data_IF_956745091146
#
_entry.id   IF_956745091146
#
_cell.length_a   1.000
_cell.length_b   1.000
_cell.length_c   1.000
_cell.angle_alpha   90.00
_cell.angle_beta   90.00
_cell.angle_gamma   90.00
#
_symmetry.space_group_name_H-M   'P 1'
#
loop_
_entity.id
_entity.type
_entity.pdbx_description
1 polymer ?
#
# COMPACT_ATOMS: atom_id res chain seq x y z
N UNK A 1 -19.03 23.61 -18.20
CA UNK A 1 -18.48 24.35 -18.94
C UNK A 1 -16.93 24.55 -18.23
N UNK A 2 -16.54 24.38 -20.01
CA UNK A 2 -14.52 24.56 -19.47
C UNK A 2 -14.28 23.02 -19.05
N UNK A 3 -15.03 21.75 -19.20
CA UNK A 3 -14.82 20.49 -18.93
C UNK A 3 -13.30 19.97 -19.91
N UNK A 4 -13.24 20.76 -21.26
CA UNK A 4 -12.22 20.34 -22.12
C UNK A 4 -10.93 21.48 -22.05
N UNK A 5 -10.81 22.01 -20.95
CA UNK A 5 -9.50 22.77 -21.01
C UNK A 5 -8.40 22.15 -19.93
N UNK A 6 -7.26 21.59 -20.78
CA UNK A 6 -7.04 20.70 -20.42
C UNK A 6 -5.32 21.18 -20.19
N UNK A 7 -5.06 22.48 -20.15
CA UNK A 7 -4.07 22.85 -20.12
C UNK A 7 -3.75 23.41 -18.69
N UNK A 8 -2.49 23.75 -17.96
CA UNK A 8 -2.04 23.86 -17.17
C UNK A 8 -2.91 24.86 -16.07
N UNK A 9 -3.31 24.77 -14.92
CA UNK A 9 -4.56 25.19 -13.97
C UNK A 9 -5.62 25.50 -15.36
N UNK A 10 -5.93 24.56 -15.82
CA UNK A 10 -6.69 24.63 -16.71
C UNK A 10 -8.53 24.32 -15.89
N UNK A 11 -9.58 25.04 -16.24
CA UNK A 11 -11.08 24.55 -15.48
C UNK A 11 -11.37 22.74 -15.43
N UNK A 12 -10.87 22.39 -16.20
CA UNK A 12 -11.04 21.05 -15.80
C UNK A 12 -10.67 20.00 -15.12
N UNK A 13 -9.44 20.83 -14.19
CA UNK A 13 -9.07 20.48 -13.17
C UNK A 13 -9.71 20.46 -11.89
N UNK A 14 -10.47 21.81 -11.42
CA UNK A 14 -11.00 21.79 -10.59
C UNK A 14 -12.22 21.01 -10.44
N UNK A 15 -12.82 20.32 -11.66
CA UNK A 15 -13.97 19.47 -10.97
C UNK A 15 -13.40 18.06 -10.31
N UNK A 16 -14.37 17.77 -9.11
CA UNK A 16 -14.25 17.04 -7.87
C UNK A 16 -13.79 15.25 -9.08
N UNK A 17 -14.50 14.63 -9.75
CA UNK A 17 -14.32 13.82 -10.50
C UNK A 17 -12.99 13.79 -11.40
N UNK A 18 -12.27 14.76 -11.27
CA UNK A 18 -10.67 14.83 -12.43
C UNK A 18 -9.69 15.52 -11.65
N UNK A 19 -10.28 15.78 -9.78
CA UNK A 19 -9.10 16.17 -9.21
C UNK A 19 -8.58 15.24 -8.55
N UNK A 20 -7.48 15.43 -7.57
CA UNK A 20 -6.63 14.52 -7.27
C UNK A 20 -7.83 13.96 -5.25
N UNK A 21 -8.29 14.85 -4.82
CA UNK A 21 -9.02 15.01 -3.69
C UNK A 21 -10.59 13.77 -4.37
N UNK A 22 -10.89 13.32 -5.53
CA UNK A 22 -11.24 12.19 -5.74
C UNK A 22 -10.69 10.97 -6.40
N UNK A 23 -9.54 10.91 -6.23
CA UNK A 23 -9.30 9.29 -6.28
C UNK A 23 -8.19 8.74 -5.20
N UNK A 24 -7.60 7.68 -5.26
CA UNK A 24 -7.27 6.72 -4.13
C UNK A 24 -5.68 7.09 -4.36
N UNK A 25 -5.26 8.20 -4.31
CA UNK A 25 -3.91 8.40 -4.41
C UNK A 25 -3.75 9.41 -2.87
N UNK A 26 -2.30 10.02 -2.93
CA UNK A 26 -2.34 10.95 -1.52
C UNK A 26 -2.44 11.92 -2.28
N UNK A 27 -2.60 13.66 -1.16
CA UNK A 27 -2.47 14.82 -1.64
C UNK A 27 -0.96 15.24 -0.34
N UNK A 28 -0.36 16.27 -0.73
CA UNK A 28 0.52 17.19 -0.19
C UNK A 28 0.09 18.30 -0.18
N UNK A 29 0.36 18.71 1.29
CA UNK A 29 -0.04 20.18 1.19
C UNK A 29 -1.49 21.22 0.99
N UNK A 30 -2.31 19.94 1.20
CA UNK A 30 -3.78 20.37 0.54
C UNK A 30 -4.12 20.33 -0.77
N UNK A 31 -3.01 20.53 -1.92
CA UNK A 31 -3.16 20.53 -3.22
C UNK A 31 -3.29 19.96 -3.83
N UNK A 32 -3.91 19.72 -5.38
CA UNK A 32 -3.64 18.76 -6.16
C UNK A 32 -2.16 18.31 -7.19
N UNK A 33 -2.14 16.83 -7.25
CA UNK A 33 -0.94 16.91 -8.10
C UNK A 33 -0.77 17.67 -9.66
N UNK A 34 0.60 18.18 -9.75
CA UNK A 34 0.75 18.88 -11.09
C UNK A 34 -0.37 18.15 -12.16
N UNK A 35 -1.10 18.51 -12.80
CA UNK A 35 -2.10 18.17 -14.17
C UNK A 35 -1.39 18.13 -15.12
N UNK A 36 -0.14 18.54 -15.39
CA UNK A 36 1.05 18.15 -16.80
C UNK A 36 2.10 16.92 -16.14
N UNK A 37 1.87 16.64 -14.72
CA UNK A 37 2.55 15.45 -13.93
C UNK A 37 2.96 14.05 -14.85
N UNK A 38 4.06 13.42 -15.29
CA UNK A 38 4.62 12.24 -15.56
C UNK A 38 4.39 11.16 -14.51
N UNK A 39 4.14 9.73 -14.64
CA UNK A 39 4.49 8.83 -13.63
C UNK A 39 5.44 7.80 -14.33
N UNK A 40 5.96 7.26 -14.02
CA UNK A 40 6.60 5.61 -14.66
C UNK A 40 6.70 4.77 -13.32
N UNK A 41 6.66 3.67 -14.28
CA UNK A 41 6.55 2.66 -13.31
C UNK A 41 8.14 2.38 -13.39
N UNK A 42 8.99 1.94 -12.46
CA UNK A 42 10.24 1.61 -11.84
C UNK A 42 10.33 0.26 -12.40
N UNK A 43 9.32 -0.86 -11.49
CA UNK A 43 9.95 -2.05 -11.40
C UNK A 43 8.38 -2.73 -11.12
N UNK A 44 8.09 -3.86 -12.18
CA UNK A 44 6.91 -4.77 -11.06
C UNK A 44 7.11 -6.37 -11.57
N UNK A 45 6.52 -7.00 -10.94
CA UNK A 45 6.71 -8.10 -10.72
C UNK A 45 5.80 -9.31 -10.48
N UNK A 46 5.70 -10.38 -11.09
CA UNK A 46 3.46 -11.00 -10.90
C UNK A 46 4.55 -12.26 -10.60
N UNK A 47 3.89 -12.84 -9.64
CA UNK A 47 4.55 -14.89 -9.10
C UNK A 47 3.12 -15.37 -8.59
N UNK A 48 2.85 -16.88 -8.94
CA UNK A 48 1.72 -17.34 -8.44
C UNK A 48 1.35 -16.77 -7.54
N UNK A 49 2.04 -16.71 -6.15
CA UNK A 49 1.78 -16.62 -4.79
C UNK A 49 1.74 -14.92 -4.40
N UNK A 50 2.67 -14.03 -4.98
CA UNK A 50 2.70 -12.77 -4.89
C UNK A 50 2.61 -11.69 -6.25
N UNK A 51 2.63 -10.48 -6.45
CA UNK A 51 2.70 -9.93 -7.25
C UNK A 51 2.84 -8.30 -6.58
N UNK A 52 3.99 -7.33 -7.23
CA UNK A 52 3.80 -6.07 -6.85
C UNK A 52 4.40 -5.40 -8.25
N UNK A 53 4.00 -3.64 -7.65
CA UNK A 53 4.74 -2.22 -8.46
C UNK A 53 4.89 -1.88 -8.23
N UNK A 54 5.95 -0.95 -8.45
CA UNK A 54 6.60 0.18 -8.07
C UNK A 54 6.20 1.42 -9.09
N UNK A 55 5.86 2.68 -8.56
CA UNK A 55 5.55 3.36 -9.81
C UNK A 55 6.28 5.01 -9.31
N UNK A 56 6.99 5.70 -9.88
CA UNK A 56 7.49 6.92 -9.31
C UNK A 56 6.87 7.96 -9.48
N UNK A 57 6.09 9.04 -8.60
CA UNK A 57 5.13 9.86 -8.72
C UNK A 57 5.64 11.21 -8.56
N UNK A 58 7.23 11.03 -8.34
CA UNK A 58 7.80 12.55 -7.79
C UNK A 58 7.57 13.79 -8.70
N UNK A 59 7.21 13.46 -9.92
CA UNK A 59 6.71 14.98 -10.87
C UNK A 59 5.50 15.93 -10.56
N UNK A 60 4.62 14.41 -9.48
CA UNK A 60 3.22 15.05 -9.51
C UNK A 60 3.36 15.52 -8.28
N UNK A 61 4.60 15.60 -7.30
CA UNK A 61 4.47 16.04 -5.75
C UNK A 61 5.82 16.71 -5.52
N UNK A 62 6.73 17.65 -6.19
CA UNK A 62 7.70 18.28 -6.60
C UNK A 62 7.66 19.67 -5.71
N UNK A 63 6.15 20.16 -5.58
CA UNK A 63 6.10 21.03 -4.95
C UNK A 63 6.54 21.30 -3.53
N UNK A 64 6.23 19.93 -2.67
CA UNK A 64 6.47 19.44 -1.21
C UNK A 64 7.69 18.76 -1.48
N UNK A 65 7.83 17.37 -1.83
CA UNK A 65 8.55 16.45 -2.18
C UNK A 65 9.77 16.34 -3.06
N UNK A 66 10.84 15.81 -2.49
CA UNK A 66 12.00 15.87 -3.86
C UNK A 66 12.02 14.04 -4.17
N UNK A 67 10.99 13.20 -3.71
CA UNK A 67 11.11 11.88 -4.27
C UNK A 67 9.67 11.28 -3.75
N UNK A 68 8.53 10.98 -4.61
CA UNK A 68 7.37 10.11 -4.32
C UNK A 68 7.58 8.93 -4.93
N UNK A 69 7.28 7.91 -4.31
CA UNK A 69 7.06 6.38 -4.89
C UNK A 69 6.50 5.35 -4.08
N UNK A 70 5.00 5.03 -4.91
CA UNK A 70 4.07 4.07 -4.45
C UNK A 70 4.65 2.92 -4.72
N UNK A 71 4.15 2.19 -3.93
CA UNK A 71 4.26 0.48 -4.08
C UNK A 71 3.38 0.12 -4.02
N UNK A 72 2.54 -0.72 -4.62
CA UNK A 72 1.17 -1.70 -4.54
C UNK A 72 1.89 -2.97 -4.58
N UNK A 73 1.34 -4.34 -3.83
CA UNK A 73 1.55 -5.43 -3.47
C UNK A 73 0.64 -6.72 -3.43
N UNK A 74 0.36 -7.76 -4.13
CA UNK A 74 -0.10 -8.84 -3.60
C UNK A 74 0.33 -9.89 -2.60
N UNK A 75 -0.57 -9.84 -1.72
CA UNK A 75 0.70 -10.34 -0.33
C UNK A 75 -0.01 -11.61 0.24
N UNK A 76 0.05 -12.34 0.99
CA UNK A 76 0.04 -13.59 1.34
C UNK A 76 -0.66 -14.52 0.29
N UNK A 77 -0.03 -14.88 -0.31
CA UNK A 77 -0.69 -15.61 -1.51
C UNK A 77 -1.78 -14.85 -2.06
N UNK A 78 -1.82 -13.45 -2.28
CA UNK A 78 -2.37 -12.74 -2.98
C UNK A 78 -4.05 -12.62 -2.42
N UNK A 79 -3.98 -12.62 -1.09
CA UNK A 79 -4.88 -13.05 -0.13
C UNK A 79 -5.22 -10.84 0.19
N UNK A 80 -4.45 -10.40 0.15
CA UNK A 80 -4.50 -8.62 0.17
C UNK A 80 -3.51 -7.93 -0.40
N UNK A 81 -3.94 -6.76 -0.34
CA UNK A 81 -2.99 -5.92 -1.11
C UNK A 81 -2.59 -4.84 0.09
N UNK A 82 -0.83 -4.67 -0.26
CA UNK A 82 -0.40 -3.49 0.65
C UNK A 82 -0.43 -2.46 -0.59
N UNK A 83 -1.10 -1.06 0.27
CA UNK A 83 -0.77 -0.08 -0.35
C UNK A 83 0.50 0.87 0.45
N UNK A 84 1.91 1.31 0.22
CA UNK A 84 2.59 1.57 0.11
C UNK A 84 2.99 2.75 -0.43
N UNK A 85 3.26 4.14 0.23
CA UNK A 85 3.42 5.51 -0.33
C UNK A 85 4.99 5.76 0.31
N UNK A 86 5.78 6.38 -0.32
CA UNK A 86 6.72 6.98 0.14
C UNK A 86 7.71 8.24 0.14
N UNK A 87 7.71 9.58 0.88
CA UNK A 87 8.03 10.78 0.47
C UNK A 87 9.26 10.74 1.10
N UNK A 88 10.00 11.78 0.63
CA UNK A 88 10.66 12.68 0.27
C UNK A 88 10.35 14.31 0.73
N UNK A 89 9.99 14.37 1.57
CA UNK A 89 9.55 15.84 2.39
C UNK A 89 10.34 16.53 2.11
N UNK A 90 10.81 18.10 1.21
CA UNK A 90 11.61 18.79 2.24
C UNK A 90 10.49 20.12 2.28
N UNK A 91 9.59 20.46 2.00
CA UNK A 91 8.67 21.54 2.84
C UNK A 91 7.73 20.70 3.60
N UNK A 92 7.90 20.99 4.61
CA UNK A 92 6.96 20.58 5.74
C UNK A 92 4.88 20.97 5.36
N UNK A 93 4.76 19.78 5.41
CA UNK A 93 2.93 20.00 5.07
C UNK A 93 2.23 18.51 5.09
N UNK A 94 0.68 18.59 5.06
CA UNK A 94 -0.15 17.55 5.25
C UNK A 94 0.21 16.76 4.20
N UNK A 95 0.60 15.53 4.85
CA UNK A 95 0.28 14.37 3.86
C UNK A 95 -1.06 13.51 4.32
N UNK A 96 -1.61 13.65 2.75
CA UNK A 96 -3.32 13.29 3.49
C UNK A 96 -3.33 11.92 2.39
N UNK A 97 -3.69 10.64 2.90
CA UNK A 97 -3.90 9.25 2.21
C UNK A 97 -5.61 9.40 2.04
N UNK A 98 -5.72 9.24 1.39
CA UNK A 98 -7.50 8.86 0.96
C UNK A 98 -7.72 7.49 -0.31
N UNK A 99 -9.19 6.77 0.36
CA UNK A 99 -9.63 6.03 -0.95
C UNK A 99 -11.55 6.74 -0.47
N UNK A 100 -11.63 6.82 -2.24
CA UNK A 100 -13.01 7.13 -2.39
C UNK A 100 -13.58 5.87 -2.49
N UNK A 101 -15.08 5.51 -1.78
CA UNK A 101 -15.60 4.14 -2.43
C UNK A 101 -17.42 3.99 -2.23
N UNK A 102 -17.85 3.53 -2.51
CA UNK A 102 -19.64 2.98 -2.05
C UNK A 102 -19.65 2.16 -0.85
N UNK A 103 -18.78 1.76 -0.34
CA UNK A 103 -18.88 1.36 1.10
C UNK A 103 -19.17 1.99 2.04
N UNK A 104 -19.82 1.23 2.58
CA UNK A 104 -20.25 1.91 4.16
C UNK A 104 -19.25 1.45 5.06
N UNK A 105 -18.37 2.45 5.93
CA UNK A 105 -17.15 2.58 6.31
C UNK A 105 -17.51 2.81 7.86
N UNK A 106 -16.59 1.52 8.61
CA UNK A 106 -17.13 1.60 10.05
C UNK A 106 -15.58 1.75 10.44
N UNK A 107 -15.02 3.14 10.92
CA UNK A 107 -13.73 3.17 11.60
C UNK A 107 -13.56 2.39 12.99
N UNK A 108 -12.50 2.19 13.66
CA UNK A 108 -12.17 1.08 14.42
C UNK A 108 -10.77 2.15 15.10
N UNK A 109 -10.57 1.77 16.47
CA UNK A 109 -9.64 2.13 17.45
C UNK A 109 -8.56 1.63 16.92
N UNK A 110 -7.60 1.65 16.71
CA UNK A 110 -6.08 1.22 16.65
C UNK A 110 -5.76 1.52 14.99
N UNK A 111 -6.18 2.42 14.14
CA UNK A 111 -6.01 2.37 12.73
C UNK A 111 -6.53 1.55 12.20
N UNK A 112 -7.81 1.24 12.38
CA UNK A 112 -8.29 -0.07 11.52
C UNK A 112 -9.76 0.53 10.86
N UNK A 113 -10.20 0.24 9.63
CA UNK A 113 -11.69 0.47 9.44
C UNK A 113 -12.13 -0.80 8.48
N UNK A 114 -13.83 -1.02 8.95
CA UNK A 114 -14.09 -2.17 7.64
C UNK A 114 -14.72 -1.46 7.09
N UNK A 115 -14.88 -1.82 5.48
CA UNK A 115 -15.70 -1.70 4.85
C UNK A 115 -16.61 -2.63 3.80
N UNK A 116 -17.60 -1.98 3.76
CA UNK A 116 -18.78 -3.19 3.49
C UNK A 116 -19.74 -2.96 2.57
N UNK A 117 -19.54 -3.67 1.50
CA UNK A 117 -20.65 -3.25 0.25
C UNK A 117 -20.95 -4.76 -0.40
N UNK A 118 -22.32 -4.61 -0.77
CA UNK A 118 -22.44 -5.73 -1.73
C UNK A 118 -22.51 -7.20 -0.89
N UNK A 119 -22.94 -6.91 0.73
CA UNK A 119 -21.96 -8.57 1.15
C UNK A 119 -21.33 -8.62 1.41
N UNK A 120 -20.14 -8.13 0.49
CA UNK A 120 -18.85 -8.42 1.08
C UNK A 120 -18.16 -7.30 2.18
N UNK A 121 -16.81 -7.63 2.67
CA UNK A 121 -16.13 -6.72 3.70
C UNK A 121 -14.85 -6.84 3.35
N UNK A 122 -13.99 -5.44 3.23
CA UNK A 122 -12.71 -5.38 3.15
C UNK A 122 -12.06 -4.49 4.58
N UNK A 123 -10.99 -4.90 4.98
CA UNK A 123 -10.22 -4.51 6.66
C UNK A 123 -9.53 -3.87 6.18
N UNK A 124 -9.42 -2.44 5.96
CA UNK A 124 -8.38 -1.53 5.95
C UNK A 124 -7.71 -1.54 7.33
N UNK A 125 -6.41 -1.42 7.17
CA UNK A 125 -4.96 -1.04 8.60
C UNK A 125 -3.94 -0.15 8.11
N UNK A 126 -4.06 0.73 8.90
CA UNK A 126 -2.73 1.23 9.00
C UNK A 126 -1.37 0.53 9.49
N UNK A 127 -0.52 -0.02 8.76
CA UNK A 127 0.72 -0.62 9.20
C UNK A 127 1.91 0.50 9.77
N UNK A 128 1.83 2.03 8.82
CA UNK A 128 2.54 2.74 9.17
C UNK A 128 2.00 4.24 8.98
N UNK A 129 2.52 5.14 9.19
CA UNK A 129 2.85 5.01 10.99
C UNK A 129 2.24 4.36 11.86
N UNK A 130 2.71 4.19 12.64
CA UNK A 130 2.39 3.44 13.88
C UNK A 130 1.20 4.52 14.94
N UNK A 131 -0.20 3.59 15.44
CA UNK A 131 -1.17 5.15 15.88
C UNK A 131 -1.51 5.90 14.98
N UNK A 132 -1.63 6.00 14.02
CA UNK A 132 -2.47 7.36 13.02
C UNK A 132 -3.57 5.89 12.96
N UNK A 133 -4.61 6.74 12.90
CA UNK A 133 -5.82 6.27 13.01
C UNK A 133 -6.90 6.78 11.13
N UNK A 134 -7.41 6.39 10.98
CA UNK A 134 -8.92 7.02 9.67
C UNK A 134 -9.91 7.95 10.23
N UNK A 135 -10.01 8.57 9.43
CA UNK A 135 -11.33 9.20 9.35
C UNK A 135 -12.33 9.01 8.19
N UNK A 136 -13.69 9.62 8.47
CA UNK A 136 -14.28 9.29 7.06
C UNK A 136 -14.83 10.82 6.82
N UNK A 137 -14.65 10.89 5.86
CA UNK A 137 -15.19 12.16 4.70
C UNK A 137 -16.46 11.67 3.74
N UNK A 138 -16.86 12.97 3.15
CA UNK A 138 -18.07 12.71 2.39
C UNK A 138 -17.58 13.58 0.98
N UNK A 139 -17.71 12.38 0.18
CA UNK A 139 -17.51 12.62 -1.49
C UNK A 139 -18.85 13.57 -2.42
N UNK A 140 -19.12 13.91 -1.36
CA UNK A 140 -20.35 14.28 -1.94
C UNK A 140 -20.26 16.08 -2.72
N UNK A 141 -21.03 16.48 -3.66
CA UNK A 141 -20.35 17.36 -4.62
C UNK A 141 -21.73 17.96 -4.95
N UNK A 142 -21.61 19.17 -5.36
CA UNK A 142 -22.96 19.73 -6.19
C UNK A 142 -23.17 20.53 -7.56
N UNK A 143 -24.35 20.43 -8.19
CA UNK A 143 -24.46 20.87 -9.17
C UNK A 143 -23.63 21.64 -10.03
N UNK A 144 -22.70 21.69 -10.89
CA UNK A 144 -23.17 21.07 -11.79
C UNK A 144 -22.89 19.71 -11.90
N UNK A 145 -22.21 19.41 -11.04
CA UNK A 145 -21.38 17.53 -11.01
C UNK A 145 -22.00 17.00 -10.42
N UNK A 146 -21.85 15.62 -10.93
CA UNK A 146 -22.40 14.58 -10.11
C UNK A 146 -22.43 14.31 -8.96
N UNK A 147 -23.49 14.90 -7.76
CA UNK A 147 -23.74 14.56 -6.49
C UNK A 147 -22.92 13.88 -5.82
N UNK A 148 -22.64 12.76 -6.19
CA UNK A 148 -22.10 11.63 -5.48
C UNK A 148 -22.22 11.26 -4.32
N UNK A 149 -24.34 11.21 -4.48
CA UNK A 149 -24.85 10.98 -2.76
C UNK A 149 -24.84 9.65 -2.22
N UNK A 150 -24.10 9.58 -1.06
CA UNK A 150 -23.68 8.51 -0.46
C UNK A 150 -22.39 7.74 -0.47
N UNK A 151 -21.43 8.76 -1.25
CA UNK A 151 -20.13 7.70 -1.48
C UNK A 151 -19.11 8.56 -0.37
N UNK A 152 -18.52 8.05 0.14
CA UNK A 152 -17.61 8.26 1.08
C UNK A 152 -16.35 8.58 0.86
N UNK A 153 -15.59 8.39 1.37
CA UNK A 153 -13.60 8.49 1.81
C UNK A 153 -13.30 8.25 2.37
N UNK A 154 -12.51 6.95 2.88
CA UNK A 154 -11.40 6.91 3.75
C UNK A 154 -10.15 7.52 3.73
N UNK A 155 -9.88 8.15 4.71
CA UNK A 155 -8.93 8.78 4.72
C UNK A 155 -8.00 8.98 6.20
N UNK A 156 -6.44 9.14 5.76
CA UNK A 156 -5.45 9.28 6.96
C UNK A 156 -4.73 10.52 6.83
N UNK A 157 -4.74 11.23 7.88
CA UNK A 157 -4.01 12.84 7.61
C UNK A 157 -2.72 12.79 8.06
N UNK A 158 -1.31 13.30 8.31
CA UNK A 158 -0.64 13.61 9.06
C UNK A 158 0.04 15.25 8.82
N UNK A 159 -0.34 15.96 9.47
CA UNK A 159 -0.39 17.46 9.50
C UNK A 159 0.52 17.91 9.23
N UNK A 160 1.74 17.30 9.90
CA UNK A 160 2.82 18.54 10.23
C UNK A 160 4.33 17.34 9.59
N UNK A 161 3.90 16.86 8.33
CA UNK A 161 4.71 15.51 7.61
C UNK A 161 6.00 16.27 7.30
N UNK A 162 7.50 15.94 7.35
CA UNK A 162 8.22 16.21 6.95
C UNK A 162 9.46 15.13 7.14
N UNK A 163 10.78 15.09 5.92
CA UNK A 163 11.45 14.41 5.96
C UNK A 163 11.16 13.01 5.16
N UNK A 164 11.27 11.90 5.56
CA UNK A 164 11.17 10.71 5.21
C UNK A 164 9.68 9.94 5.81
N UNK A 165 8.60 10.23 4.97
CA UNK A 165 7.86 9.84 5.49
C UNK A 165 7.20 8.13 4.86
N UNK A 166 6.16 7.42 5.38
CA UNK A 166 5.62 6.40 4.89
C UNK A 166 4.59 6.22 5.72
N UNK A 167 3.43 6.08 4.48
CA UNK A 167 2.09 5.42 4.96
C UNK A 167 2.36 4.22 4.14
N UNK A 168 1.50 3.33 5.21
CA UNK A 168 1.48 1.49 4.61
C UNK A 168 0.30 1.37 4.90
N UNK A 169 -0.45 1.15 3.98
CA UNK A 169 -2.04 0.63 4.16
C UNK A 169 -2.22 -0.77 3.35
N UNK A 170 -2.49 -1.64 4.86
CA UNK A 170 -3.28 -2.85 4.39
C UNK A 170 -4.65 -3.31 4.05
N UNK A 171 -5.25 -3.64 2.93
CA UNK A 171 -6.32 -4.20 2.62
C UNK A 171 -6.73 -5.36 2.50
N UNK A 172 -7.11 -6.23 3.62
CA UNK A 172 -7.72 -7.45 3.41
C UNK A 172 -9.26 -7.66 3.35
N UNK A 173 -9.27 -8.17 1.79
CA UNK A 173 -10.78 -8.84 2.24
C UNK A 173 -10.77 -9.80 3.46
N UNK A 174 -12.65 -9.98 3.80
CA UNK A 174 -13.28 -11.03 4.16
C UNK A 174 -13.53 -12.13 3.37
N UNK A 175 -12.97 -13.43 3.11
CA UNK A 175 -12.25 -14.25 2.31
C UNK A 175 -13.44 -15.38 2.97
N UNK A 176 -14.13 -15.84 2.39
CA UNK A 176 -15.33 -16.79 2.44
C UNK A 176 -14.86 -18.26 3.29
N UNK A 177 -13.44 -18.29 3.71
CA UNK A 177 -13.15 -19.02 4.75
C UNK A 177 -13.43 -18.10 5.98
N UNK A 178 -13.38 -17.32 5.84
CA UNK A 178 -13.60 -15.85 7.58
C UNK A 178 -12.34 -16.29 7.70
N UNK A 179 -11.01 -16.09 7.07
CA UNK A 179 -9.96 -15.38 7.51
C UNK A 179 -9.67 -14.19 6.73
N UNK A 180 -8.52 -13.16 7.17
CA UNK A 180 -8.03 -12.08 6.92
C UNK A 180 -7.00 -12.04 7.43
N UNK A 181 -5.84 -11.15 6.54
CA UNK A 181 -4.54 -10.98 6.47
C UNK A 181 -4.84 -10.07 7.69
N UNK A 182 -4.23 -10.17 8.68
CA UNK A 182 -4.22 -9.22 10.01
C UNK A 182 -3.29 -8.08 10.02
N UNK A 183 -1.92 -8.51 9.38
CA UNK A 183 -0.53 -7.66 9.70
C UNK A 183 0.68 -8.55 8.58
N UNK A 184 1.37 -7.26 8.29
CA UNK A 184 2.81 -7.69 7.74
C UNK A 184 3.51 -6.91 8.33
N UNK A 185 5.29 -7.42 8.34
CA UNK A 185 6.51 -6.42 8.08
C UNK A 185 6.03 -5.38 7.07
N UNK A 186 6.21 -4.04 7.40
CA UNK A 186 6.59 -3.08 6.65
C UNK A 186 7.70 -2.61 6.28
N UNK A 187 8.66 -2.78 5.19
CA UNK A 187 9.73 -2.72 4.55
C UNK A 187 9.72 -1.61 3.84
N UNK A 188 11.14 -0.75 3.20
CA UNK A 188 11.08 -0.10 2.31
C UNK A 188 10.58 -0.26 1.16
N UNK A 189 10.53 0.38 0.14
CA UNK A 189 9.86 -0.01 -1.13
C UNK A 189 11.12 -0.24 -2.05
N UNK A 190 12.46 0.37 -1.76
CA UNK A 190 13.55 -0.29 -2.01
C UNK A 190 13.96 -2.05 -1.99
N UNK A 191 13.46 -2.58 -0.84
CA UNK A 191 13.52 -3.60 -0.80
C UNK A 191 12.82 -4.32 -1.01
N UNK A 192 11.73 -4.30 -2.10
CA UNK A 192 10.66 -5.16 -2.15
C UNK A 192 10.90 -6.02 -3.27
N UNK A 193 12.16 -5.74 -3.77
CA UNK A 193 13.03 -6.97 -4.85
C UNK A 193 13.82 -7.35 -4.60
N UNK A 194 14.64 -7.15 -3.08
CA UNK A 194 16.47 -7.76 -2.65
C UNK A 194 15.61 -9.24 -2.58
N UNK A 195 16.10 -9.93 -3.69
CA UNK A 195 15.95 -11.55 -3.07
C UNK A 195 16.44 -11.92 -1.47
N UNK A 196 16.29 -12.66 -1.22
CA UNK A 196 16.61 -12.70 0.40
C UNK A 196 17.38 -13.27 0.33
N UNK A 197 18.62 -12.59 0.86
CA UNK A 197 20.27 -12.56 1.23
C UNK A 197 19.80 -14.02 1.73
N UNK A 198 20.32 -15.27 1.41
CA UNK A 198 20.40 -16.76 1.53
C UNK A 198 21.58 -16.29 2.57
N UNK A 199 21.00 -16.31 4.01
CA UNK A 199 22.46 -16.61 5.17
C UNK A 199 23.61 -16.70 4.54
N UNK A 200 24.02 -15.46 4.30
CA UNK A 200 25.74 -15.86 4.11
C UNK A 200 26.37 -16.22 5.49
N UNK A 201 26.68 -17.37 5.15
CA UNK A 201 27.36 -18.12 6.32
C UNK A 201 28.36 -18.00 5.48
N UNK A 202 29.92 -18.20 5.99
CA UNK A 202 31.29 -17.89 5.60
C UNK A 202 31.54 -18.85 4.19
N UNK A 203 30.88 -18.88 2.98
CA UNK A 203 30.54 -20.31 2.29
C UNK A 203 31.49 -20.04 1.09
N UNK A 204 32.96 -20.74 0.91
CA UNK A 204 34.14 -20.12 -0.20
C UNK A 204 33.29 -20.32 -1.94
N UNK A 205 31.96 -21.40 -1.56
CA UNK A 205 31.53 -21.29 -2.90
C UNK A 205 29.98 -22.04 -2.80
N UNK A 206 29.45 -22.31 -4.10
CA UNK A 206 28.01 -22.95 -4.33
C UNK A 206 28.11 -24.37 -3.97
N UNK A 207 29.15 -25.09 -4.15
CA UNK A 207 29.52 -26.14 -3.63
C UNK A 207 29.28 -26.74 -2.41
N UNK A 208 30.13 -25.82 -1.36
CA UNK A 208 30.27 -26.12 -0.22
C UNK A 208 29.11 -25.44 0.00
N UNK A 209 28.16 -24.77 0.42
CA UNK A 209 26.51 -24.20 0.85
C UNK A 209 26.04 -25.75 0.52
N UNK A 210 25.72 -26.39 -0.70
CA UNK A 210 25.15 -27.58 -1.70
C UNK A 210 25.73 -29.23 -0.25
N UNK A 211 26.89 -28.81 0.27
CA UNK A 211 27.28 -29.89 0.46
C UNK A 211 27.01 -30.02 2.25
N UNK A 212 27.42 -28.89 2.74
CA UNK A 212 26.64 -28.86 4.26
C UNK A 212 25.23 -28.38 4.30
N UNK A 213 24.19 -28.25 3.57
CA UNK A 213 22.54 -28.67 3.42
C UNK A 213 22.59 -30.30 3.43
N UNK A 214 23.35 -30.71 2.42
CA UNK A 214 23.23 -32.26 2.78
C UNK A 214 23.63 -32.76 3.62
N UNK A 215 24.76 -32.34 4.89
CA UNK A 215 25.38 -32.90 5.70
C UNK A 215 24.21 -32.62 6.59
N UNK A 216 23.53 -31.33 6.81
CA UNK A 216 22.04 -31.41 7.75
C UNK A 216 20.83 -32.00 7.68
N UNK A 217 20.52 -32.38 6.51
CA UNK A 217 19.27 -32.97 5.96
C UNK A 217 20.06 -34.45 6.37
N UNK A 218 21.17 -35.11 6.90
CA UNK A 218 21.39 -36.31 6.99
C UNK A 218 21.37 -36.02 8.67
N UNK A 219 21.41 -35.21 9.52
CA UNK A 219 21.31 -35.21 10.79
C UNK A 219 19.70 -35.13 11.52
N UNK A 220 19.08 -34.87 10.00
CA UNK A 220 17.43 -35.05 10.62
C UNK A 220 16.92 -36.47 10.91
N UNK A 221 16.33 -37.12 11.81
CA UNK A 221 16.18 -38.06 11.88
C UNK A 221 14.17 -38.28 11.01
N UNK A 222 14.85 -39.45 9.89
CA UNK A 222 13.63 -39.80 8.90
C UNK A 222 11.99 -40.15 9.59
N UNK A 223 11.21 -40.19 8.95
CA UNK A 223 9.86 -40.88 9.59
C UNK A 223 9.35 -41.90 10.77
N UNK A 224 10.47 -43.22 9.57
CA UNK A 224 10.79 -44.16 10.30
C UNK A 224 11.48 -43.82 11.78
N UNK A 225 12.17 -43.55 11.69
CA UNK A 225 13.38 -43.02 13.20
C UNK A 225 12.50 -42.68 14.39
N UNK A 226 11.88 -41.56 13.68
CA UNK A 226 10.75 -40.56 14.63
C UNK A 226 9.69 -41.83 15.39
N UNK A 227 9.28 -42.56 14.41
CA UNK A 227 7.91 -43.14 15.13
C UNK A 227 8.78 -44.58 16.13
N UNK A 228 9.97 -44.78 16.05
CA UNK A 228 10.43 -45.42 16.72
C UNK A 228 10.91 -45.08 17.99
N UNK A 229 11.54 -44.02 18.25
CA UNK A 229 11.80 -43.34 19.19
C UNK A 229 10.50 -42.68 20.09
N UNK A 230 9.33 -42.33 19.43
CA UNK A 230 8.18 -42.17 19.84
C UNK A 230 7.49 -43.61 20.77
N UNK A 231 7.55 -44.16 20.45
CA UNK A 231 7.59 -45.82 21.15
C UNK A 231 8.10 -46.36 22.56
N UNK A 232 9.52 -45.49 22.28
CA UNK A 232 10.29 -45.41 24.38
C UNK A 232 9.43 -44.68 24.70
#
# INVERSE_FOLDING_TARGET
>A
PGYWDRKKGGKRWSYYGLNTFSHNVPTLGGEDQDELAKSRFIKYETKKSSAFVLVDLTDAYKNFAKKTTRGIAMVQNRRAVLVQDEFEIEKPCEVAWGMTTDAKIAVRKGGSATLSLKGKQLIARVLSPAGAGFIVESAEQKPPEKTNKGVRRLVLRLPEAKGNVRVAILLSPLWSDGNVVKTLQVKPLAEWDKKPQLCQGHYHSEEAAKEQLARFARSYSNLVEWKERAKR
#
